data_IF_711839722054
#
_entry.id   IF_711839722054
#
_cell.length_a   1.000
_cell.length_b   1.000
_cell.length_c   1.000
_cell.angle_alpha   90.00
_cell.angle_beta   90.00
_cell.angle_gamma   90.00
#
_symmetry.space_group_name_H-M   'P 1'
#
loop_
_entity.id
_entity.type
_entity.pdbx_description
1 polymer ?
#
# COMPACT_ATOMS: atom_id res chain seq x y z
N UNK A 1 -26.33 7.33 7.58
CA UNK A 1 -24.32 7.10 7.52
C UNK A 1 -24.86 8.89 7.34
N UNK A 2 -24.24 9.07 8.89
CA UNK A 2 -24.12 10.74 9.06
C UNK A 2 -22.64 11.17 8.22
N UNK A 3 -22.84 11.87 7.16
CA UNK A 3 -21.68 12.83 6.86
C UNK A 3 -20.97 13.53 7.99
N UNK A 4 -19.55 12.79 7.70
CA UNK A 4 -18.53 13.10 8.65
C UNK A 4 -18.22 14.52 8.28
N UNK A 5 -18.73 15.11 7.35
CA UNK A 5 -18.47 16.82 7.05
C UNK A 5 -19.54 16.95 6.78
N UNK A 6 -19.76 18.65 7.39
CA UNK A 6 -20.97 19.44 7.29
C UNK A 6 -21.33 20.29 6.07
N UNK A 7 -20.25 20.11 5.74
CA UNK A 7 -20.31 20.23 4.30
C UNK A 7 -19.01 20.47 3.21
N UNK A 8 -19.61 20.05 1.70
CA UNK A 8 -18.75 19.70 0.70
C UNK A 8 -18.71 21.13 0.17
N UNK A 9 -17.67 21.56 -0.56
CA UNK A 9 -17.46 22.37 -0.79
C UNK A 9 -16.85 22.00 -2.26
N UNK A 10 -16.79 22.68 -3.49
CA UNK A 10 -15.91 21.90 -5.03
C UNK A 10 -15.69 22.87 -6.08
N UNK A 11 -14.23 23.54 -5.95
CA UNK A 11 -13.77 24.59 -6.98
C UNK A 11 -13.18 23.98 -7.92
N UNK A 12 -13.89 24.52 -8.88
CA UNK A 12 -13.57 23.98 -10.70
C UNK A 12 -12.85 24.96 -10.73
N UNK A 13 -11.70 25.26 -10.81
CA UNK A 13 -9.75 26.25 -11.13
C UNK A 13 -9.98 25.94 -12.62
N UNK A 14 -9.55 24.98 -12.99
CA UNK A 14 -9.42 24.85 -14.54
C UNK A 14 -10.87 24.54 -14.95
N UNK A 15 -11.71 24.73 -15.84
CA UNK A 15 -13.02 24.16 -16.36
C UNK A 15 -13.15 22.68 -16.89
N UNK A 16 -13.03 21.74 -16.15
CA UNK A 16 -13.40 20.82 -17.37
C UNK A 16 -14.33 20.87 -17.55
N UNK A 17 -14.89 20.50 -19.04
CA UNK A 17 -15.68 21.01 -20.22
C UNK A 17 -16.88 20.27 -19.69
N UNK A 18 -16.69 19.14 -18.94
CA UNK A 18 -18.17 18.45 -18.39
C UNK A 18 -18.48 19.73 -16.90
N UNK A 19 -17.96 19.64 -16.23
CA UNK A 19 -18.34 20.36 -14.89
C UNK A 19 -18.67 22.07 -15.33
N UNK A 20 -17.89 22.41 -16.28
CA UNK A 20 -18.29 23.98 -16.45
C UNK A 20 -19.88 24.32 -17.01
N UNK A 21 -20.28 23.06 -17.92
CA UNK A 21 -21.76 23.39 -18.21
C UNK A 21 -23.00 23.15 -17.17
N UNK A 22 -22.64 22.81 -15.96
CA UNK A 22 -23.72 21.88 -15.23
C UNK A 22 -23.99 23.03 -14.15
N UNK A 23 -25.21 23.41 -13.53
CA UNK A 23 -25.75 23.88 -12.42
C UNK A 23 -25.38 23.74 -11.28
N UNK A 24 -25.76 22.30 -11.22
CA UNK A 24 -25.16 21.51 -9.89
C UNK A 24 -24.20 20.16 -10.24
N UNK A 25 -23.70 20.13 -9.22
CA UNK A 25 -22.89 18.82 -8.96
C UNK A 25 -23.10 17.99 -7.33
N UNK A 26 -23.09 16.38 -7.56
CA UNK A 26 -23.37 15.71 -6.32
C UNK A 26 -22.12 15.24 -6.44
N UNK A 27 -21.34 15.07 -4.91
CA UNK A 27 -20.55 13.87 -4.75
C UNK A 27 -20.56 13.13 -3.69
N UNK A 28 -20.66 11.82 -4.56
CA UNK A 28 -21.23 10.66 -3.18
C UNK A 28 -22.63 10.80 -2.41
N UNK A 29 -23.47 11.32 -3.65
CA UNK A 29 -25.14 11.25 -3.34
C UNK A 29 -25.28 12.64 -2.22
N UNK A 30 -23.87 13.37 -1.68
CA UNK A 30 -24.14 14.91 -1.52
C UNK A 30 -23.91 15.72 -2.27
N UNK A 31 -25.13 16.96 -2.21
CA UNK A 31 -24.95 17.76 -2.70
C UNK A 31 -23.86 19.15 -2.39
N UNK A 32 -23.14 19.23 -3.47
CA UNK A 32 -21.86 20.37 -3.38
C UNK A 32 -22.19 21.78 -3.72
N UNK A 33 -21.80 22.64 -3.02
CA UNK A 33 -21.33 24.35 -3.51
C UNK A 33 -20.22 24.27 -4.38
N UNK A 34 -20.76 24.16 -5.83
CA UNK A 34 -19.65 24.36 -7.19
C UNK A 34 -19.62 26.28 -6.80
N UNK A 35 -18.30 25.92 -6.88
CA UNK A 35 -17.49 27.45 -7.01
C UNK A 35 -16.72 27.46 -8.59
N UNK A 36 -17.25 28.27 -9.78
CA UNK A 36 -16.55 28.10 -10.71
C UNK A 36 -15.40 29.23 -11.14
N UNK A 37 -14.35 29.33 -11.40
CA UNK A 37 -13.31 29.80 -12.15
C UNK A 37 -13.93 29.94 -13.94
N UNK A 38 -13.69 31.37 -14.10
CA UNK A 38 -13.72 30.89 -15.73
C UNK A 38 -12.45 31.41 -17.04
N UNK A 39 -12.79 30.76 -17.10
CA UNK A 39 -11.37 30.24 -18.37
C UNK A 39 -10.92 31.84 -18.47
N UNK A 40 -9.31 31.66 -18.20
CA UNK A 40 -8.59 33.08 -18.30
C UNK A 40 -8.45 34.27 -17.06
N UNK A 41 -9.57 33.80 -16.11
CA UNK A 41 -9.61 34.72 -14.66
C UNK A 41 -8.45 34.63 -13.82
N UNK A 42 -7.46 35.43 -13.72
CA UNK A 42 -6.25 35.74 -13.01
C UNK A 42 -7.02 35.52 -11.25
N UNK A 43 -6.62 34.50 -10.58
CA UNK A 43 -7.17 34.24 -9.47
C UNK A 43 -6.62 35.70 -8.22
N UNK A 44 -6.02 36.52 -8.66
CA UNK A 44 -5.40 37.26 -7.70
C UNK A 44 -6.52 38.79 -8.21
N UNK A 45 -6.94 38.48 -9.28
CA UNK A 45 -8.11 39.70 -9.33
C UNK A 45 -9.87 39.19 -9.06
N UNK A 46 -9.48 38.26 -8.81
CA UNK A 46 -11.08 38.18 -8.13
C UNK A 46 -11.65 38.61 -7.02
N UNK A 47 -12.67 39.67 -7.31
CA UNK A 47 -13.21 40.02 -6.41
C UNK A 47 -15.06 39.63 -5.99
N UNK A 48 -15.45 38.80 -7.05
CA UNK A 48 -17.12 38.57 -6.48
C UNK A 48 -16.68 37.77 -5.99
N UNK A 49 -17.83 37.84 -4.43
CA UNK A 49 -17.68 36.67 -3.61
C UNK A 49 -18.63 35.69 -3.60
N UNK A 50 -19.09 35.42 -4.98
CA UNK A 50 -19.83 33.93 -5.51
C UNK A 50 -18.56 33.24 -6.00
N UNK A 51 -17.62 33.53 -6.21
CA UNK A 51 -15.99 32.47 -6.41
C UNK A 51 -15.39 32.59 -5.34
N UNK A 52 -15.93 33.11 -4.19
CA UNK A 52 -15.60 32.04 -2.66
C UNK A 52 -16.32 31.30 -2.33
N UNK A 53 -15.89 30.15 -1.74
CA UNK A 53 -16.92 29.62 -0.75
C UNK A 53 -17.21 29.73 0.76
N UNK A 54 -18.07 29.99 0.58
CA UNK A 54 -19.10 31.05 2.13
C UNK A 54 -19.18 29.60 3.14
N UNK A 55 -19.17 30.90 4.47
CA UNK A 55 -19.20 29.74 5.75
C UNK A 55 -18.52 28.10 5.75
N UNK A 56 -17.64 28.11 5.22
CA UNK A 56 -16.43 26.84 5.54
C UNK A 56 -16.39 26.93 7.12
N UNK A 57 -16.56 25.46 7.52
CA UNK A 57 -15.98 25.22 8.96
C UNK A 57 -14.64 24.30 9.16
N UNK A 58 -14.06 23.77 9.74
CA UNK A 58 -13.33 22.48 9.77
C UNK A 58 -13.69 21.82 10.01
N UNK A 59 -15.04 21.06 9.82
CA UNK A 59 -15.55 19.87 9.41
C UNK A 59 -15.97 20.08 7.89
N UNK A 60 -15.60 21.47 6.98
CA UNK A 60 -15.64 21.03 5.84
C UNK A 60 -14.86 20.29 4.87
N UNK A 61 -15.15 19.77 3.80
CA UNK A 61 -14.40 19.53 2.67
C UNK A 61 -14.22 20.37 1.40
N UNK A 62 -13.09 20.42 1.61
CA UNK A 62 -12.88 21.44 0.07
C UNK A 62 -11.89 20.50 -1.09
N UNK A 63 -13.06 19.79 -2.27
CA UNK A 63 -12.66 19.70 -3.48
C UNK A 63 -11.89 20.68 -4.16
N UNK A 64 -10.33 20.85 -4.79
CA UNK A 64 -9.70 21.79 -6.10
C UNK A 64 -9.59 21.00 -6.77
N UNK A 65 -10.58 21.65 -8.00
CA UNK A 65 -9.87 20.51 -9.26
C UNK A 65 -9.25 21.28 -10.22
N UNK A 66 -8.23 20.88 -10.90
CA UNK A 66 -7.42 21.66 -11.44
C UNK A 66 -6.64 20.43 -12.30
N UNK A 67 -6.23 20.34 -13.31
CA UNK A 67 -5.00 19.29 -13.73
C UNK A 67 -3.98 19.53 -13.46
N UNK A 68 -2.75 18.90 -13.13
CA UNK A 68 -1.33 18.73 -12.87
C UNK A 68 -0.82 17.77 -13.15
N UNK A 69 0.31 17.37 -12.99
CA UNK A 69 2.01 16.70 -13.60
C UNK A 69 2.70 16.53 -12.67
N UNK A 70 3.04 15.48 -12.28
CA UNK A 70 4.36 15.20 -10.86
C UNK A 70 5.28 16.59 -11.41
N UNK A 71 6.16 16.14 -12.08
CA UNK A 71 7.06 16.90 -12.75
C UNK A 71 6.78 18.78 -12.50
N UNK A 72 5.15 19.00 -12.21
CA UNK A 72 5.14 20.35 -12.40
C UNK A 72 4.72 20.30 -10.75
N UNK A 73 5.49 20.39 -9.61
CA UNK A 73 4.95 20.52 -8.36
C UNK A 73 4.88 22.32 -7.91
N UNK A 74 4.87 23.28 -8.91
CA UNK A 74 4.99 24.32 -8.93
C UNK A 74 3.62 25.23 -9.16
N UNK A 75 3.01 24.67 -10.32
CA UNK A 75 1.82 24.90 -11.39
C UNK A 75 0.53 23.53 -11.29
N UNK A 76 -0.56 24.09 -11.39
CA UNK A 76 -1.57 23.42 -11.98
C UNK A 76 -1.67 24.39 -13.31
N UNK A 77 -2.57 23.11 -14.58
CA UNK A 77 -2.32 23.05 -15.62
C UNK A 77 -4.54 23.00 -16.13
N UNK A 78 -4.58 23.75 -17.41
CA UNK A 78 -5.55 23.77 -17.92
C UNK A 78 -6.01 22.48 -18.89
N UNK A 79 -6.88 21.91 -18.70
CA UNK A 79 -7.33 20.86 -19.78
C UNK A 79 -7.71 21.28 -21.54
N UNK A 80 -8.09 22.33 -21.53
CA UNK A 80 -8.81 22.33 -22.66
C UNK A 80 -7.52 23.02 -23.75
N UNK A 81 -6.47 23.71 -23.32
CA UNK A 81 -5.39 23.17 -24.29
C UNK A 81 -4.26 22.74 -24.27
N UNK A 82 -3.35 21.94 -24.51
CA UNK A 82 -1.63 21.40 -24.31
C UNK A 82 -1.00 22.76 -23.79
N UNK A 83 -1.66 23.81 -24.29
CA UNK A 83 -0.66 25.30 -23.69
C UNK A 83 -1.38 26.15 -22.89
N UNK A 84 -0.55 26.92 -21.70
CA UNK A 84 -0.94 26.82 -20.57
C UNK A 84 -1.55 27.96 -20.18
N UNK A 85 -2.26 28.20 -19.23
CA UNK A 85 -2.87 29.39 -18.30
C UNK A 85 -2.73 28.51 -16.99
N UNK A 86 -1.06 29.11 -16.73
CA UNK A 86 -0.89 28.53 -15.65
C UNK A 86 -1.08 29.29 -14.22
N UNK A 87 -1.78 28.07 -13.45
CA UNK A 87 -1.79 29.34 -11.94
C UNK A 87 -0.79 28.22 -10.91
N UNK A 88 0.14 29.65 -10.97
CA UNK A 88 1.05 29.01 -10.02
C UNK A 88 1.29 28.96 -8.74
N UNK A 89 1.73 28.22 -7.84
CA UNK A 89 1.44 27.97 -6.41
C UNK A 89 0.82 29.12 -5.29
N UNK A 90 2.06 30.01 -5.69
CA UNK A 90 1.56 31.64 -4.78
C UNK A 90 0.25 31.69 -5.20
N UNK A 91 -0.12 32.07 -6.40
CA UNK A 91 -1.54 32.06 -7.10
C UNK A 91 -2.88 31.63 -6.73
N UNK A 92 -2.39 29.87 -6.40
CA UNK A 92 -3.28 28.98 -5.90
C UNK A 92 -3.12 29.39 -4.44
N UNK A 93 -2.27 29.79 -3.47
CA UNK A 93 -2.22 29.96 -2.24
C UNK A 93 -2.97 30.89 -1.48
N UNK A 94 -2.70 32.04 -2.58
CA UNK A 94 -2.91 33.06 -2.52
C UNK A 94 -4.93 33.25 -2.14
N UNK A 95 -5.21 32.61 -3.64
CA UNK A 95 -6.93 32.36 -3.32
C UNK A 95 -7.46 31.09 -2.10
N UNK A 96 -6.76 30.43 -1.84
CA UNK A 96 -6.84 30.01 0.05
C UNK A 96 -7.03 30.29 0.87
N UNK A 97 -6.00 31.23 1.20
CA UNK A 97 -5.27 32.58 1.74
C UNK A 97 -6.71 33.43 2.31
N UNK A 98 -7.05 34.03 1.25
CA UNK A 98 -8.42 34.93 1.04
C UNK A 98 -9.57 34.17 1.46
N UNK A 99 -9.83 32.96 0.85
CA UNK A 99 -11.30 31.83 1.49
C UNK A 99 -10.89 31.63 2.69
N UNK A 100 -9.92 31.26 3.43
CA UNK A 100 -9.61 31.14 4.67
C UNK A 100 -9.08 31.79 5.46
N UNK A 101 -10.09 32.81 6.31
CA UNK A 101 -9.41 33.99 6.46
C UNK A 101 -9.49 33.87 8.13
N UNK A 102 -10.96 32.41 8.74
CA UNK A 102 -10.92 32.12 9.76
C UNK A 102 -10.28 31.88 10.76
N UNK A 103 -10.30 32.28 12.38
CA UNK A 103 -9.02 32.02 13.21
C UNK A 103 -8.91 30.61 13.54
N UNK A 104 -10.35 30.00 13.12
CA UNK A 104 -10.24 28.28 13.29
C UNK A 104 -9.30 28.04 13.03
N UNK A 105 -8.65 27.78 11.44
CA UNK A 105 -8.29 27.60 10.74
C UNK A 105 -6.58 27.99 11.31
N UNK A 106 -6.18 28.37 12.20
CA UNK A 106 -4.70 29.44 12.70
C UNK A 106 -4.61 28.35 13.48
N UNK A 107 -5.45 27.26 14.77
CA UNK A 107 -5.50 26.97 15.40
C UNK A 107 -4.90 25.50 15.52
N UNK A 108 -3.84 25.09 16.11
CA UNK A 108 -3.41 23.42 15.81
C UNK A 108 -3.89 22.74 16.04
N UNK A 109 -4.52 22.85 17.54
CA UNK A 109 -5.26 22.50 18.26
C UNK A 109 -7.02 21.93 17.71
N UNK A 110 -7.27 22.68 17.10
CA UNK A 110 -8.64 22.11 16.05
C UNK A 110 -8.58 20.67 15.22
N UNK A 111 -9.54 20.11 16.13
CA UNK A 111 -9.83 18.54 15.24
C UNK A 111 -11.45 18.52 15.03
N UNK A 112 -12.17 17.94 14.51
CA UNK A 112 -11.16 17.62 12.76
C UNK A 112 -10.78 18.90 12.44
N UNK A 113 -9.61 18.82 11.53
CA UNK A 113 -8.99 19.80 10.45
C UNK A 113 -9.84 19.80 9.28
N UNK A 114 -9.90 20.96 8.65
CA UNK A 114 -10.49 21.08 7.38
C UNK A 114 -9.66 20.55 6.16
N UNK A 115 -10.66 20.07 5.71
CA UNK A 115 -9.19 18.53 4.73
C UNK A 115 -10.00 19.51 3.44
N UNK A 116 -8.47 19.53 2.12
CA UNK A 116 -8.82 20.26 1.22
C UNK A 116 -8.12 18.76 0.41
N UNK A 117 -9.17 18.46 -0.58
CA UNK A 117 -9.14 17.26 -1.80
C UNK A 117 -8.14 17.53 -3.07
N UNK A 118 -7.54 17.78 -3.52
CA UNK A 118 -6.92 17.67 -4.48
C UNK A 118 -7.03 17.03 -5.93
N UNK A 119 -8.55 16.98 -6.50
CA UNK A 119 -8.66 16.24 -7.55
C UNK A 119 -8.01 16.55 -8.79
N UNK A 120 -5.97 16.37 -8.96
CA UNK A 120 -5.62 16.41 -9.72
C UNK A 120 -5.14 15.26 -10.02
N UNK A 121 -4.53 15.27 -11.50
CA UNK A 121 -4.68 14.02 -12.73
C UNK A 121 -3.33 13.35 -11.97
N UNK A 122 -2.35 13.61 -10.47
CA UNK A 122 -1.09 13.38 -10.20
C UNK A 122 -0.71 14.89 -9.54
N UNK A 123 -0.10 14.89 -8.26
CA UNK A 123 0.39 15.85 -7.77
C UNK A 123 0.79 16.13 -6.44
N UNK A 124 1.08 15.24 -5.59
CA UNK A 124 1.45 15.18 -4.86
C UNK A 124 2.83 16.07 -4.25
N UNK A 125 3.76 16.61 -5.25
CA UNK A 125 4.36 17.28 -4.67
C UNK A 125 3.99 18.47 -5.19
N UNK A 126 3.19 19.18 -5.46
CA UNK A 126 2.00 20.47 -5.71
C UNK A 126 1.53 20.80 -4.35
N UNK A 127 0.49 19.45 -3.75
CA UNK A 127 -0.01 19.47 -2.89
C UNK A 127 0.86 19.52 -1.69
N UNK A 128 1.87 18.99 -1.23
CA UNK A 128 3.03 18.97 -0.35
C UNK A 128 3.46 20.21 -0.42
N UNK A 129 3.79 21.25 -1.74
CA UNK A 129 4.34 22.92 -1.33
C UNK A 129 2.98 23.51 -1.03
N UNK A 130 1.89 23.48 -1.79
CA UNK A 130 0.77 24.18 -1.21
C UNK A 130 0.35 24.32 0.30
N UNK A 131 0.37 23.12 1.39
CA UNK A 131 0.10 23.16 2.20
C UNK A 131 1.09 23.46 3.18
N UNK A 132 2.54 23.52 2.48
CA UNK A 132 3.80 24.55 3.47
C UNK A 132 3.35 25.68 3.21
N UNK A 133 2.95 26.48 1.79
CA UNK A 133 3.17 27.65 1.55
C UNK A 133 1.88 28.08 2.27
N UNK A 134 0.57 27.56 2.51
CA UNK A 134 -0.67 27.69 3.22
C UNK A 134 -0.21 28.15 5.34
N UNK A 135 1.10 27.02 5.31
CA UNK A 135 1.45 26.95 6.42
C UNK A 135 2.36 28.74 7.11
N UNK A 136 2.95 28.54 5.94
CA UNK A 136 4.31 29.93 6.27
C UNK A 136 3.45 30.86 5.92
N UNK A 137 2.57 30.84 5.14
CA UNK A 137 2.17 32.04 4.58
C UNK A 137 1.05 33.03 5.35
N UNK A 138 0.39 32.38 5.30
CA UNK A 138 -1.52 32.41 5.84
C UNK A 138 -1.48 31.73 7.45
N UNK A 139 -0.26 31.30 8.20
CA UNK A 139 -0.42 30.48 8.95
C UNK A 139 -1.62 29.10 9.65
N UNK A 140 -1.99 28.97 8.58
CA UNK A 140 -2.81 27.44 8.12
C UNK A 140 -2.80 26.33 8.59
N UNK A 141 -3.23 25.95 9.34
CA UNK A 141 -3.43 24.41 9.84
C UNK A 141 -4.81 23.48 9.06
N UNK A 142 -4.45 23.00 8.02
CA UNK A 142 -4.92 22.57 7.03
C UNK A 142 -4.97 21.08 6.75
N UNK A 143 -5.54 20.17 6.76
CA UNK A 143 -5.09 18.40 6.42
C UNK A 143 -5.43 18.56 4.57
N UNK A 144 -4.53 18.31 4.07
CA UNK A 144 -4.64 17.82 2.58
C UNK A 144 -4.49 16.24 1.82
N UNK A 145 -5.42 16.03 1.23
CA UNK A 145 -5.81 14.92 0.27
C UNK A 145 -5.19 14.93 -0.89
N UNK A 146 -4.36 14.29 -1.12
CA UNK A 146 -3.55 14.12 -2.79
C UNK A 146 -3.38 12.66 -3.22
N UNK A 147 -3.73 12.46 -4.92
CA UNK A 147 -3.18 11.51 -5.70
C UNK A 147 -1.90 11.04 -5.63
N UNK A 148 -1.54 9.82 -5.98
CA UNK A 148 -0.52 9.90 -5.98
C UNK A 148 -0.45 9.33 -7.76
N UNK A 149 -1.81 8.82 -7.92
CA UNK A 149 -1.88 8.60 -9.80
C UNK A 149 -2.42 9.19 -10.25
N UNK A 150 -2.95 9.16 -11.59
CA UNK A 150 -3.93 9.84 -11.80
C UNK A 150 -4.92 9.61 -11.73
N UNK A 151 -6.07 10.41 -11.72
CA UNK A 151 -7.29 10.30 -11.26
C UNK A 151 -8.39 10.73 -12.63
N UNK A 152 -9.41 9.58 -12.91
CA UNK A 152 -10.07 9.59 -13.77
C UNK A 152 -11.63 9.78 -12.93
N UNK A 153 -12.36 10.68 -13.24
CA UNK A 153 -13.86 10.62 -12.43
C UNK A 153 -14.93 10.83 -13.55
N UNK A 154 -15.39 9.58 -13.16
CA UNK A 154 -16.40 8.98 -14.03
C UNK A 154 -17.86 10.33 -13.62
N UNK A 155 -18.52 10.94 -14.73
CA UNK A 155 -19.92 11.42 -14.77
C UNK A 155 -20.85 11.01 -15.20
N UNK A 156 -22.38 11.17 -14.68
CA UNK A 156 -23.28 10.64 -14.23
C UNK A 156 -23.84 12.27 -14.66
N UNK A 157 -24.53 12.16 -15.92
CA UNK A 157 -25.08 13.15 -16.19
C UNK A 157 -26.94 13.30 -15.82
N UNK A 158 -27.79 13.42 -14.52
CA UNK A 158 -29.13 13.06 -14.85
C UNK A 158 -29.63 14.09 -15.67
N UNK A 159 -30.71 13.09 -16.46
CA UNK A 159 -31.35 13.50 -17.59
C UNK A 159 -32.47 14.39 -17.59
N UNK A 160 -33.13 14.86 -15.82
CA UNK A 160 -34.32 15.83 -15.72
C UNK A 160 -33.93 16.97 -15.26
N UNK A 161 -32.58 17.23 -15.16
CA UNK A 161 -32.12 18.16 -14.15
C UNK A 161 -30.60 18.65 -15.06
N UNK A 162 -30.17 19.94 -15.36
CA UNK A 162 -28.36 20.11 -15.47
C UNK A 162 -27.58 19.70 -15.09
N UNK A 163 -27.65 18.81 -13.89
CA UNK A 163 -26.71 18.31 -12.48
C UNK A 163 -26.03 17.11 -13.39
N UNK A 164 -25.13 16.85 -12.60
CA UNK A 164 -23.99 15.70 -12.48
C UNK A 164 -23.52 14.85 -11.70
N UNK A 165 -23.39 13.58 -11.72
CA UNK A 165 -23.21 13.13 -9.75
C UNK A 165 -21.80 12.79 -10.51
N UNK A 166 -20.96 12.22 -9.65
CA UNK A 166 -19.83 11.73 -9.49
C UNK A 166 -20.04 10.75 -8.75
N UNK A 167 -20.24 9.74 -9.37
CA UNK A 167 -20.11 8.41 -8.61
C UNK A 167 -19.33 7.94 -8.34
N UNK A 168 -18.48 7.88 -9.43
CA UNK A 168 -16.74 6.54 -9.08
C UNK A 168 -15.54 7.80 -9.51
N UNK A 169 -14.44 7.23 -8.82
CA UNK A 169 -13.39 7.87 -9.39
C UNK A 169 -12.52 6.74 -9.96
N UNK A 170 -11.71 6.23 -11.06
CA UNK A 170 -10.69 5.34 -11.37
C UNK A 170 -9.31 6.06 -11.14
N UNK A 171 -8.22 5.24 -10.99
CA UNK A 171 -7.17 5.59 -11.12
C UNK A 171 -5.63 4.64 -11.70
N UNK A 172 -4.63 5.67 -12.33
CA UNK A 172 -3.50 4.55 -13.47
C UNK A 172 -2.67 5.66 -13.31
N UNK A 173 -1.84 4.40 -13.55
CA UNK A 173 0.15 4.71 -13.29
C UNK A 173 -0.14 5.23 -14.99
N UNK A 174 0.35 6.63 -15.25
CA UNK A 174 1.10 7.11 -16.06
C UNK A 174 1.79 6.59 -17.36
N UNK A 175 1.28 6.84 -18.41
CA UNK A 175 1.89 6.40 -20.22
C UNK A 175 0.94 5.02 -20.27
N UNK A 176 0.51 4.18 -19.27
CA UNK A 176 0.17 2.50 -19.32
C UNK A 176 -1.46 2.65 -19.62
N UNK A 177 -1.98 3.55 -20.30
CA UNK A 177 -3.30 3.63 -20.26
C UNK A 177 -4.18 3.47 -19.53
N UNK A 178 -5.88 3.51 -19.34
CA UNK A 178 -6.85 3.14 -18.15
C UNK A 178 -6.30 1.25 -17.42
N UNK A 179 -5.24 1.03 -16.75
CA UNK A 179 -5.25 -0.15 -16.48
C UNK A 179 -4.92 -0.07 -14.80
N UNK A 180 -5.54 -0.58 -14.18
CA UNK A 180 -5.82 -0.56 -12.92
C UNK A 180 -4.88 -0.94 -12.31
N UNK A 181 -3.88 -0.69 -12.15
CA UNK A 181 -2.70 -0.96 -10.84
C UNK A 181 -2.99 -1.10 -9.46
N UNK A 182 -3.47 0.34 -9.28
CA UNK A 182 -3.48 0.23 -7.77
C UNK A 182 -5.05 1.10 -7.30
N UNK A 183 -5.92 0.33 -6.54
CA UNK A 183 -7.32 0.82 -6.10
C UNK A 183 -6.95 2.07 -5.37
N UNK A 184 -6.36 3.67 -6.14
CA UNK A 184 -6.70 4.80 -4.94
C UNK A 184 -5.23 5.08 -4.42
N UNK A 185 -4.13 5.11 -4.58
CA UNK A 185 -3.12 5.65 -4.03
C UNK A 185 -3.38 6.91 -3.29
N UNK A 186 -4.35 7.44 -2.36
CA UNK A 186 -4.19 8.93 -2.02
C UNK A 186 -3.49 8.32 -0.57
N UNK A 187 -2.87 9.57 -0.54
CA UNK A 187 -2.19 10.52 0.78
C UNK A 187 -3.02 11.24 1.27
N UNK A 188 -2.73 11.33 2.81
CA UNK A 188 -3.50 12.59 3.63
C UNK A 188 -1.90 13.12 4.03
N UNK A 189 -1.45 14.01 3.70
CA UNK A 189 -0.65 15.17 4.61
C UNK A 189 -1.18 15.99 5.33
N UNK A 190 -0.46 15.77 6.78
CA UNK A 190 -0.91 16.48 7.98
C UNK A 190 0.63 17.31 7.99
N UNK A 191 0.52 18.65 8.78
CA UNK A 191 1.52 19.34 8.97
C UNK A 191 1.47 19.98 10.57
N UNK A 192 2.33 19.74 11.16
CA UNK A 192 2.59 20.23 12.80
C UNK A 192 3.39 21.76 13.19
N UNK A 193 2.77 22.11 14.22
CA UNK A 193 3.20 23.80 14.84
C UNK A 193 4.48 24.10 14.48
N UNK A 194 5.51 23.38 14.05
CA UNK A 194 6.65 23.66 13.47
C UNK A 194 7.31 23.60 11.73
N UNK A 195 5.61 23.39 11.43
CA UNK A 195 5.63 23.14 9.77
C UNK A 195 6.29 21.92 9.30
N UNK A 196 6.88 20.71 10.04
CA UNK A 196 6.94 19.67 9.44
C UNK A 196 5.64 18.96 8.98
N UNK A 197 5.89 18.25 7.99
CA UNK A 197 4.55 17.55 6.86
C UNK A 197 4.81 16.40 6.86
N UNK A 198 4.21 15.78 7.68
CA UNK A 198 3.96 14.10 7.51
C UNK A 198 2.83 13.59 6.59
N UNK A 199 3.39 12.42 5.67
CA UNK A 199 2.42 11.79 4.50
C UNK A 199 2.04 10.57 5.07
N UNK A 200 0.84 10.41 4.87
CA UNK A 200 -0.05 9.18 5.27
C UNK A 200 -0.20 8.62 4.57
N UNK A 201 0.10 7.64 3.99
CA UNK A 201 -0.52 6.86 2.75
C UNK A 201 -2.17 5.85 3.22
N UNK A 202 -3.19 6.40 3.03
CA UNK A 202 -4.17 5.11 3.47
C UNK A 202 -4.21 3.72 3.14
N UNK A 203 -3.31 3.04 2.12
CA UNK A 203 -3.57 2.19 1.99
C UNK A 203 -2.52 1.20 2.97
N UNK A 204 -1.31 2.05 3.19
CA UNK A 204 -0.38 1.25 3.62
C UNK A 204 -0.56 1.52 5.47
N UNK A 205 -1.29 2.30 5.70
CA UNK A 205 -2.06 2.44 7.34
C UNK A 205 -3.24 1.23 7.38
N UNK A 206 -3.72 0.85 6.41
CA UNK A 206 -4.77 -0.20 6.21
C UNK A 206 -4.70 -1.41 6.50
N UNK A 207 -3.63 -1.44 5.39
CA UNK A 207 -2.57 -2.79 5.26
C UNK A 207 -1.99 -3.29 6.76
N UNK A 208 -1.18 -1.98 7.33
CA UNK A 208 -0.80 -2.10 8.62
C UNK A 208 -1.74 -2.60 9.79
N UNK A 209 -2.83 -1.62 9.87
CA UNK A 209 -3.82 -2.61 10.39
C UNK A 209 -4.38 -3.45 10.43
N UNK A 210 -4.33 -3.95 9.37
CA UNK A 210 -5.25 -5.07 8.47
C UNK A 210 -3.96 -6.64 9.18
N UNK A 211 -3.01 -6.43 9.14
CA UNK A 211 -1.47 -7.29 9.65
C UNK A 211 -1.87 -7.43 11.44
N UNK A 212 -1.41 -6.54 12.38
CA UNK A 212 -1.50 -6.17 12.93
C UNK A 212 -3.05 -7.09 13.91
N UNK A 213 -4.40 -6.93 13.43
CA UNK A 213 -5.50 -6.95 13.83
C UNK A 213 -5.35 -8.39 13.83
N UNK A 214 -5.29 -8.91 12.41
CA UNK A 214 -5.46 -10.51 11.85
C UNK A 214 -4.38 -11.20 12.81
N UNK A 215 -3.27 -10.93 12.67
CA UNK A 215 -2.46 -12.05 13.55
C UNK A 215 -2.66 -11.81 14.89
N UNK A 216 -2.96 -10.72 15.79
CA UNK A 216 -3.16 -10.46 17.04
C UNK A 216 -4.60 -11.62 17.34
N UNK A 217 -5.74 -11.70 16.47
CA UNK A 217 -6.80 -12.36 16.45
C UNK A 217 -6.55 -14.08 16.53
N UNK A 218 -5.45 -14.45 16.04
CA UNK A 218 -4.67 -15.93 16.08
C UNK A 218 -4.58 -16.14 17.36
N UNK A 219 -3.79 -15.28 18.31
CA UNK A 219 -3.42 -15.65 19.13
C UNK A 219 -5.01 -16.05 20.33
N UNK A 220 -5.73 -15.24 20.26
CA UNK A 220 -6.73 -15.52 21.14
C UNK A 220 -7.53 -16.59 20.12
N UNK A 221 -8.18 -17.22 18.81
CA UNK A 221 -8.39 -18.15 18.44
C UNK A 221 -7.42 -19.41 18.55
N UNK A 222 -6.02 -19.94 18.73
CA UNK A 222 -5.22 -20.47 19.69
C UNK A 222 -5.21 -20.80 20.45
N UNK A 223 -5.26 -19.87 21.54
CA UNK A 223 -5.74 -20.33 22.61
C UNK A 223 -6.98 -20.85 23.24
N UNK A 224 -8.01 -20.85 22.46
CA UNK A 224 -9.47 -21.09 22.94
C UNK A 224 -9.57 -22.78 22.53
N UNK A 225 -8.11 -23.37 21.51
CA UNK A 225 -8.57 -24.84 20.59
C UNK A 225 -7.78 -25.23 20.55
N UNK A 226 -6.32 -25.15 21.29
CA UNK A 226 -5.07 -25.54 21.13
C UNK A 226 -5.34 -26.67 22.72
N UNK A 227 -4.87 -27.88 22.61
CA UNK A 227 -4.35 -28.93 23.44
C UNK A 227 -3.37 -28.25 24.07
N UNK A 228 -3.43 -27.42 25.08
CA UNK A 228 -1.90 -27.55 25.85
C UNK A 228 -1.62 -29.13 27.03
N UNK A 229 -2.29 -29.94 26.78
CA UNK A 229 -1.58 -31.24 27.27
C UNK A 229 -0.12 -31.66 26.34
N UNK A 230 -0.32 -31.08 24.79
CA UNK A 230 0.94 -30.97 23.77
C UNK A 230 2.05 -30.23 24.03
N UNK A 231 3.44 -30.54 23.99
CA UNK A 231 4.46 -29.96 24.14
C UNK A 231 4.78 -28.86 23.01
N UNK A 232 4.16 -29.15 21.65
CA UNK A 232 4.05 -28.72 20.38
C UNK A 232 3.33 -27.74 20.48
N UNK A 233 2.12 -27.73 21.21
CA UNK A 233 0.96 -26.38 21.29
C UNK A 233 1.42 -25.34 22.56
N UNK A 234 2.26 -25.60 23.23
CA UNK A 234 3.49 -24.86 23.92
C UNK A 234 4.13 -23.95 23.10
N UNK A 235 4.56 -24.63 22.36
CA UNK A 235 5.73 -24.29 21.37
C UNK A 235 4.99 -23.10 20.09
N UNK A 236 4.14 -23.79 19.91
CA UNK A 236 3.21 -22.86 18.98
C UNK A 236 2.75 -21.44 19.70
N UNK A 237 1.95 -21.56 20.69
CA UNK A 237 1.63 -20.57 21.43
C UNK A 237 2.66 -19.61 21.28
N UNK A 238 4.10 -19.87 22.02
CA UNK A 238 5.46 -19.23 22.24
C UNK A 238 5.35 -18.41 20.81
N UNK A 239 5.59 -19.24 19.73
CA UNK A 239 5.63 -18.30 18.51
C UNK A 239 4.98 -17.79 17.92
N UNK A 240 3.49 -17.83 18.21
CA UNK A 240 2.70 -16.84 17.37
C UNK A 240 2.71 -15.36 18.60
N UNK A 241 3.06 -15.94 20.22
CA UNK A 241 3.49 -14.17 21.06
C UNK A 241 4.54 -13.88 20.37
N UNK A 242 5.51 -14.31 20.31
CA UNK A 242 6.88 -13.83 19.88
C UNK A 242 6.60 -12.99 18.10
N UNK A 243 5.69 -13.63 17.25
CA UNK A 243 5.35 -12.81 16.18
C UNK A 243 4.72 -11.25 16.46
N UNK A 244 3.30 -11.70 17.68
CA UNK A 244 2.56 -10.50 17.71
C UNK A 244 3.46 -9.26 18.58
N UNK A 245 4.28 -9.92 19.35
CA UNK A 245 5.31 -8.97 19.98
C UNK A 245 6.21 -8.00 18.91
N UNK A 246 6.70 -9.14 17.92
CA UNK A 246 7.17 -8.15 17.13
C UNK A 246 6.75 -6.86 16.18
N UNK A 247 5.33 -7.69 15.83
CA UNK A 247 4.93 -6.71 14.77
C UNK A 247 4.45 -5.42 16.14
N UNK A 248 3.96 -5.52 17.15
CA UNK A 248 3.86 -4.39 18.06
C UNK A 248 5.19 -3.47 18.26
N UNK A 249 6.02 -4.11 18.44
CA UNK A 249 7.79 -3.61 18.11
C UNK A 249 7.54 -2.76 17.38
N UNK A 250 7.65 -2.85 15.65
CA UNK A 250 7.45 -2.24 14.35
C UNK A 250 6.46 -0.90 14.47
N UNK A 251 5.68 -1.35 14.66
CA UNK A 251 4.13 -0.48 14.83
C UNK A 251 4.50 0.58 16.10
N UNK A 252 4.95 0.37 16.70
CA UNK A 252 5.31 1.23 18.19
C UNK A 252 6.35 2.14 17.49
N UNK A 253 7.33 1.62 17.03
CA UNK A 253 8.38 1.87 16.88
C UNK A 253 8.45 3.21 15.68
N UNK A 254 7.93 2.97 14.55
CA UNK A 254 7.80 3.48 13.63
C UNK A 254 6.28 4.09 12.97
N UNK A 255 5.32 3.89 13.47
CA UNK A 255 3.93 4.92 13.13
C UNK A 255 3.84 6.04 13.01
N UNK A 256 4.45 6.75 14.24
CA UNK A 256 4.73 7.69 14.27
C UNK A 256 5.50 8.44 13.12
N UNK A 257 6.94 7.72 12.94
CA UNK A 257 7.57 8.04 12.36
C UNK A 257 7.24 8.48 10.96
N UNK A 258 6.90 7.52 10.39
CA UNK A 258 7.04 6.86 8.95
C UNK A 258 6.39 5.80 8.73
N UNK A 259 5.27 5.90 8.11
CA UNK A 259 4.25 5.00 7.63
C UNK A 259 4.84 3.73 6.93
N UNK A 260 5.75 4.37 5.68
CA UNK A 260 6.10 3.29 4.77
C UNK A 260 7.09 2.65 5.38
N UNK A 261 7.84 3.14 5.85
CA UNK A 261 8.97 2.43 6.40
C UNK A 261 8.25 1.20 7.55
N UNK A 262 7.23 1.63 8.05
CA UNK A 262 6.17 0.68 8.88
C UNK A 262 5.86 -0.27 8.24
N UNK A 263 5.22 0.18 7.05
CA UNK A 263 4.64 -1.19 6.34
C UNK A 263 5.83 -1.95 5.67
N UNK A 264 6.78 -1.32 5.30
CA UNK A 264 7.90 -1.72 4.95
C UNK A 264 8.51 -3.19 5.46
N UNK A 265 8.34 -2.95 6.27
CA UNK A 265 9.51 -3.67 7.91
C UNK A 265 8.41 -4.58 8.71
N UNK A 266 6.67 -4.55 8.24
CA UNK A 266 6.00 -5.14 8.36
C UNK A 266 5.95 -6.34 7.52
N UNK A 267 6.16 -5.77 5.90
CA UNK A 267 6.06 -6.77 5.27
C UNK A 267 7.60 -8.22 4.76
N UNK A 268 8.71 -7.32 5.59
CA UNK A 268 10.17 -7.94 5.52
C UNK A 268 9.98 -9.21 6.85
N UNK A 269 8.95 -8.80 7.97
CA UNK A 269 8.56 -9.82 8.74
C UNK A 269 7.97 -10.93 8.54
N UNK A 270 7.16 -10.33 7.68
CA UNK A 270 6.20 -11.47 7.24
C UNK A 270 6.65 -12.47 6.44
N UNK A 271 7.41 -11.59 5.67
CA UNK A 271 7.78 -12.36 4.12
C UNK A 271 9.02 -13.51 4.91
N UNK A 272 9.67 -13.19 6.29
CA UNK A 272 10.68 -14.13 6.40
C UNK A 272 10.17 -15.14 7.42
N UNK A 273 8.42 -15.51 8.30
CA UNK A 273 8.01 -16.22 8.87
C UNK A 273 7.92 -17.25 7.72
N UNK A 274 7.85 -17.56 6.28
CA UNK A 274 7.62 -18.52 5.50
C UNK A 274 8.64 -19.14 5.03
N UNK A 275 10.04 -18.95 5.93
CA UNK A 275 11.50 -19.03 4.73
C UNK A 275 11.74 -19.98 6.13
N UNK A 276 13.07 -20.89 5.21
CA UNK A 276 13.50 -22.11 5.82
C UNK A 276 14.72 -21.29 6.91
N UNK A 277 15.49 -20.32 6.36
CA UNK A 277 16.20 -19.53 7.24
C UNK A 277 14.78 -18.61 8.41
N UNK A 278 13.95 -18.93 8.68
CA UNK A 278 13.41 -17.90 9.32
C UNK A 278 13.63 -17.90 10.93
N UNK A 279 13.22 -17.80 11.87
CA UNK A 279 13.57 -17.76 13.23
C UNK A 279 12.60 -18.94 14.26
N UNK A 280 13.30 -19.90 14.90
CA UNK A 280 12.77 -20.93 15.55
C UNK A 280 11.66 -21.12 15.82
N UNK A 281 11.00 -19.15 16.40
CA UNK A 281 9.51 -19.28 17.07
C UNK A 281 8.36 -18.72 15.93
N UNK A 282 9.61 -18.32 14.90
CA UNK A 282 7.85 -17.97 13.66
C UNK A 282 7.81 -19.29 13.21
N UNK A 283 9.11 -20.46 12.69
CA UNK A 283 8.77 -21.91 11.87
C UNK A 283 8.13 -22.25 13.55
N UNK A 284 7.72 -22.35 14.86
CA UNK A 284 6.78 -23.09 15.21
C UNK A 284 5.79 -21.92 15.45
N UNK A 285 5.35 -21.27 15.08
CA UNK A 285 4.00 -20.29 14.97
C UNK A 285 3.16 -20.48 13.48
N UNK A 286 4.59 -21.45 12.61
CA UNK A 286 3.52 -21.15 11.44
C UNK A 286 3.26 -22.89 10.82
N UNK A 287 3.17 -23.47 12.12
CA UNK A 287 2.99 -25.27 12.19
C UNK A 287 1.32 -24.78 12.97
N UNK A 288 0.76 -23.49 13.30
CA UNK A 288 -0.67 -23.55 13.01
C UNK A 288 -1.19 -23.11 11.93
N UNK A 289 -1.96 -23.90 11.16
CA UNK A 289 -2.47 -24.06 9.61
C UNK A 289 -3.32 -22.99 8.72
N UNK A 290 -4.09 -22.19 10.21
CA UNK A 290 -4.76 -21.02 10.09
C UNK A 290 -3.17 -19.73 9.91
N UNK A 291 -2.47 -19.68 10.24
CA UNK A 291 -1.09 -18.72 9.80
C UNK A 291 -0.61 -18.92 8.54
N UNK A 292 -0.16 -20.02 8.63
CA UNK A 292 0.21 -20.91 7.47
C UNK A 292 -0.46 -20.52 6.00
N UNK A 293 -1.85 -20.01 6.16
CA UNK A 293 -2.88 -19.73 5.06
C UNK A 293 -2.85 -18.14 5.27
N UNK A 294 -3.12 -17.66 6.04
CA UNK A 294 -3.12 -16.17 6.11
C UNK A 294 -1.83 -15.17 5.43
N UNK A 295 -0.94 -15.72 6.08
CA UNK A 295 0.52 -14.89 5.79
C UNK A 295 0.71 -14.78 4.83
N UNK A 296 0.82 -15.81 3.86
CA UNK A 296 0.96 -15.60 2.32
C UNK A 296 -0.11 -14.88 1.99
N UNK A 297 -1.49 -14.53 2.17
CA UNK A 297 -2.16 -13.46 1.78
C UNK A 297 -2.10 -12.38 2.15
N UNK A 298 -1.52 -11.93 4.01
CA UNK A 298 -0.95 -11.09 3.76
C UNK A 298 0.29 -10.16 3.08
N UNK A 299 1.09 -10.74 2.61
CA UNK A 299 2.23 -10.77 1.92
C UNK A 299 1.60 -10.21 0.45
N UNK A 300 0.73 -10.90 -0.11
CA UNK A 300 0.13 -10.72 -1.48
C UNK A 300 -0.76 -9.04 -1.59
N UNK A 301 -0.92 -8.93 -0.30
CA UNK A 301 -2.02 -7.85 -0.23
C UNK A 301 -0.74 -6.75 0.31
N UNK A 302 0.00 -6.52 0.76
CA UNK A 302 0.77 -5.68 0.85
C UNK A 302 2.06 -5.41 0.00
N UNK A 303 2.52 -6.50 -0.95
CA UNK A 303 3.20 -6.05 -2.19
C UNK A 303 2.12 -5.00 -3.36
N UNK A 304 1.27 -5.19 -3.03
CA UNK A 304 0.44 -4.41 -3.99
C UNK A 304 -0.13 -2.64 -2.98
N UNK A 305 -0.25 -2.95 -2.04
CA UNK A 305 -0.50 -1.63 -0.93
C UNK A 305 0.64 -0.94 -0.95
N UNK A 306 1.87 -1.49 -0.56
CA UNK A 306 2.95 -0.69 -0.36
C UNK A 306 4.13 -0.40 -1.17
N UNK A 307 4.76 0.67 -1.21
CA UNK A 307 6.04 1.25 -2.38
C UNK A 307 7.12 0.61 -1.26
N UNK A 308 7.59 -0.23 -2.35
CA UNK A 308 8.55 -0.66 -1.64
C UNK A 308 9.99 0.31 -1.42
N UNK A 309 11.01 0.18 -0.54
CA UNK A 309 12.08 0.99 -0.26
C UNK A 309 13.05 0.17 -1.13
N UNK A 310 14.20 1.21 -1.53
CA UNK A 310 15.30 -0.06 -1.82
C UNK A 310 15.72 -0.96 -1.33
N UNK A 311 16.04 -0.74 0.12
CA UNK A 311 16.73 -1.15 0.93
C UNK A 311 15.84 -2.55 1.30
N UNK A 312 14.24 -2.41 1.48
CA UNK A 312 13.68 -3.78 1.22
C UNK A 312 13.29 -4.37 0.04
N UNK A 313 13.42 -4.17 -1.20
CA UNK A 313 13.72 -4.45 -2.23
C UNK A 313 14.79 -5.35 -2.21
N UNK A 314 15.88 -4.67 -1.81
CA UNK A 314 17.49 -5.88 -1.50
C UNK A 314 17.52 -6.78 -0.49
N UNK A 315 16.75 -6.78 0.94
CA UNK A 315 16.54 -7.38 1.58
C UNK A 315 15.87 -8.24 1.36
N UNK A 316 14.73 -8.26 0.63
CA UNK A 316 14.24 -9.43 -0.36
C UNK A 316 15.11 -10.31 -1.07
N UNK A 317 15.40 -9.50 -2.28
CA UNK A 317 16.76 -10.28 -3.42
C UNK A 317 17.08 -11.26 -2.46
N UNK A 318 17.68 -10.82 -0.99
CA UNK A 318 18.81 -11.68 -0.58
C UNK A 318 18.69 -12.50 -0.29
N UNK A 319 17.52 -12.80 0.44
CA UNK A 319 16.42 -13.47 1.30
C UNK A 319 16.25 -14.53 0.17
N UNK A 320 15.71 -14.43 -0.91
CA UNK A 320 15.62 -15.03 -2.02
C UNK A 320 16.69 -15.82 -2.80
N UNK A 321 17.60 -15.28 -2.65
CA UNK A 321 19.14 -15.82 -2.76
C UNK A 321 19.67 -16.84 -1.98
N UNK A 322 19.69 -16.73 -0.42
CA UNK A 322 19.92 -17.61 0.32
C UNK A 322 19.24 -19.14 0.34
N UNK A 323 17.65 -18.69 0.35
CA UNK A 323 16.94 -19.45 0.11
C UNK A 323 16.80 -20.67 -1.28
N UNK A 324 16.90 -19.63 -2.51
CA UNK A 324 17.78 -20.67 -3.63
C UNK A 324 18.74 -21.73 -3.13
N UNK A 325 19.91 -21.07 -2.69
CA UNK A 325 21.17 -21.90 -2.02
C UNK A 325 20.79 -22.95 -1.33
N UNK A 326 19.90 -22.50 -0.25
CA UNK A 326 19.31 -23.49 1.01
C UNK A 326 19.18 -24.41 0.26
N UNK A 327 17.65 -24.45 -0.63
CA UNK A 327 17.21 -25.41 -1.51
C UNK A 327 18.07 -26.39 -2.10
N UNK A 328 18.96 -26.08 -3.18
CA UNK A 328 19.92 -26.60 -4.07
C UNK A 328 20.72 -27.37 -3.17
N UNK A 329 20.99 -26.93 -1.66
CA UNK A 329 22.02 -27.63 -0.72
C UNK A 329 21.31 -29.12 -0.40
N UNK A 330 19.99 -28.55 0.08
CA UNK A 330 18.93 -29.60 0.89
C UNK A 330 18.72 -30.63 -0.58
N UNK A 331 18.55 -30.41 -2.14
CA UNK A 331 18.62 -31.31 -2.88
C UNK A 331 20.15 -32.11 -3.11
N UNK A 332 21.01 -31.36 -2.85
CA UNK A 332 21.95 -32.19 -3.12
C UNK A 332 22.42 -33.43 -2.11
N UNK A 333 22.19 -32.58 -0.83
CA UNK A 333 22.37 -33.78 0.38
C UNK A 333 21.18 -35.00 -0.04
N UNK A 334 19.77 -35.06 0.04
CA UNK A 334 18.82 -35.67 -0.44
C UNK A 334 19.13 -37.39 -1.08
N UNK A 335 19.87 -36.17 -2.80
CA UNK A 335 21.00 -36.68 -3.91
C UNK A 335 21.75 -38.32 -3.24
N UNK A 336 22.72 -37.30 -2.06
CA UNK A 336 23.82 -37.57 -2.15
C UNK A 336 23.22 -38.93 -1.18
N UNK A 337 22.13 -38.86 -0.25
CA UNK A 337 21.61 -39.92 1.09
C UNK A 337 20.85 -41.33 0.03
N UNK A 338 20.22 -40.76 -1.23
CA UNK A 338 19.56 -41.61 -1.96
C UNK A 338 20.99 -42.40 -2.85
N UNK A 339 21.76 -41.66 -3.21
CA UNK A 339 22.97 -42.46 -3.68
C UNK A 339 23.72 -43.57 -2.53
N UNK A 340 23.62 -42.81 -1.63
CA UNK A 340 24.36 -44.46 -0.37
C UNK A 340 23.87 -44.83 -0.19
N UNK A 341 21.72 -44.70 0.14
CA UNK A 341 21.13 -45.99 0.25
C UNK A 341 21.39 -47.27 -0.98
N UNK A 342 21.59 -46.03 -1.70
CA UNK A 342 21.02 -47.08 -3.31
C UNK A 342 22.82 -48.16 -3.53
N UNK A 343 23.96 -47.66 -2.91
CA UNK A 343 25.17 -48.32 -2.87
C UNK A 343 25.03 -49.24 -1.88
N UNK A 344 24.43 -49.11 -0.63
CA UNK A 344 24.20 -50.26 0.20
C UNK A 344 23.18 -51.67 -0.17
N UNK A 345 21.94 -50.89 -0.60
CA UNK A 345 21.37 -52.04 -2.05
C UNK A 345 22.20 -52.91 -2.25
N UNK A 346 22.98 -52.24 -3.48
CA UNK A 346 23.95 -53.51 -4.24
C UNK A 346 25.04 -54.06 -3.72
N UNK A 347 25.27 -53.51 -2.36
CA UNK A 347 26.32 -54.33 -1.22
C UNK A 347 25.27 -55.30 -0.48
N UNK A 348 24.33 -55.15 -0.27
CA UNK A 348 23.94 -56.48 0.78
C UNK A 348 23.28 -57.42 -0.48
N UNK A 349 22.83 -57.01 -2.06
CA UNK A 349 22.60 -58.10 -3.15
C UNK A 349 24.03 -58.82 -3.50
N UNK A 350 24.95 -58.16 -3.20
CA UNK A 350 26.18 -58.61 -3.56
C UNK A 350 26.57 -60.14 -2.15
N UNK A 351 26.22 -59.47 -1.31
CA UNK A 351 26.42 -60.18 -0.04
C UNK A 351 25.53 -61.94 -0.10
N UNK A 352 24.37 -61.54 -0.90
CA UNK A 352 23.56 -62.13 -1.14
C UNK A 352 23.67 -63.23 -2.02
N UNK A 353 23.98 -62.66 -3.07
CA UNK A 353 24.88 -63.65 -4.00
C UNK A 353 26.27 -64.44 -3.47
N UNK A 354 26.70 -64.05 -3.01
CA UNK A 354 28.27 -65.09 -2.27
C UNK A 354 27.41 -65.83 -1.35
N UNK A 355 26.42 -65.78 -0.65
CA UNK A 355 25.76 -66.42 0.24
C UNK A 355 24.99 -67.86 -0.70
N UNK A 356 23.85 -67.25 -1.72
CA UNK A 356 22.77 -67.87 -2.48
C UNK A 356 23.15 -68.06 -3.99
N UNK A 357 24.45 -67.89 -4.58
CA UNK A 357 24.34 -68.02 -5.85
C UNK A 357 23.74 -66.77 -6.69
N UNK A 358 24.65 -66.34 -7.68
CA UNK A 358 24.50 -65.20 -8.40
C UNK A 358 23.02 -65.48 -9.25
N UNK A 359 23.09 -66.17 -9.54
CA UNK A 359 21.24 -66.24 -10.48
C UNK A 359 19.85 -66.13 -10.13
N UNK A 360 19.96 -65.99 -8.68
CA UNK A 360 18.81 -65.51 -7.75
C UNK A 360 18.48 -63.99 -7.99
N UNK A 361 20.11 -63.25 -7.90
CA UNK A 361 19.84 -61.55 -7.55
C UNK A 361 21.14 -60.99 -8.73
N UNK A 362 21.09 -61.75 -9.96
CA UNK A 362 21.72 -61.13 -10.95
C UNK A 362 20.46 -59.55 -11.43
N UNK A 363 19.74 -60.22 -11.33
CA UNK A 363 18.76 -59.17 -12.09
C UNK A 363 18.39 -58.06 -11.35
N UNK A 364 19.04 -58.25 -9.97
CA UNK A 364 18.29 -57.25 -9.10
C UNK A 364 19.45 -56.31 -8.84
N UNK A 365 20.46 -56.99 -9.08
CA UNK A 365 21.65 -55.89 -9.10
C UNK A 365 21.89 -55.07 -10.07
N UNK A 366 21.86 -55.96 -11.39
CA UNK A 366 21.11 -55.31 -12.78
C UNK A 366 20.49 -54.08 -12.81
N UNK A 367 19.15 -53.93 -12.06
CA UNK A 367 18.55 -52.83 -12.03
C UNK A 367 18.89 -51.74 -11.16
N UNK A 368 19.35 -52.33 -10.02
CA UNK A 368 19.98 -51.19 -9.28
C UNK A 368 21.09 -50.26 -9.27
N UNK A 369 21.84 -50.71 -10.37
CA UNK A 369 23.20 -50.46 -11.48
C UNK A 369 22.45 -49.34 -12.43
N UNK A 370 21.56 -50.42 -13.17
CA UNK A 370 20.70 -49.14 -14.46
C UNK A 370 20.14 -48.10 -13.66
N UNK A 371 19.28 -47.90 -12.61
CA UNK A 371 19.04 -47.12 -11.36
C UNK A 371 20.75 -45.97 -11.20
N UNK A 372 20.90 -46.47 -10.20
CA UNK A 372 22.64 -45.78 -9.74
C UNK A 372 23.33 -45.09 -11.07
N UNK A 373 23.18 -45.49 -12.18
CA UNK A 373 23.74 -44.70 -13.51
C UNK A 373 22.88 -43.60 -13.88
N UNK A 374 21.50 -44.01 -14.16
CA UNK A 374 20.59 -42.60 -14.14
C UNK A 374 20.58 -41.30 -13.18
N UNK A 375 20.91 -42.00 -11.60
CA UNK A 375 21.20 -40.68 -10.65
C UNK A 375 22.91 -40.33 -10.60
N UNK A 376 23.57 -40.48 -11.49
CA UNK A 376 25.11 -39.96 -11.27
C UNK A 376 24.35 -39.09 -12.67
N UNK A 377 24.18 -39.25 -13.73
CA UNK A 377 23.91 -38.45 -15.01
C UNK A 377 23.78 -37.12 -14.33
N UNK A 378 22.82 -36.89 -13.59
CA UNK A 378 22.13 -35.98 -13.17
C UNK A 378 23.00 -34.80 -12.15
N UNK A 379 24.54 -35.15 -11.56
CA UNK A 379 25.30 -34.34 -10.39
C UNK A 379 26.38 -33.84 -11.24
N UNK A 380 26.07 -33.97 -12.71
CA UNK A 380 27.68 -33.33 -13.69
C UNK A 380 26.75 -32.15 -14.55
N UNK A 381 25.57 -31.77 -14.34
CA UNK A 381 25.03 -30.44 -15.00
C UNK A 381 24.65 -29.60 -13.60
#
# INVERSE_FOLDING_TARGET
MYAKYDKIVYINLTQDQVIATVDSLQVHDSPVELIKILDGQKLQELTDPSQFPRNITNRSKVYFSAHGREELDNRVLNKRSGDVTVYDLNEVAAYFGRALESLVFKDPHVKPRLTLVMCVCEGVGFAKKLQKKLFSDYGLFIDVVANKNVVHERYSKNQDDNSINISQRETSIKGVGREHQRPHSKVLLTIDETGAQKEIDAYELKWIENVHNTIHNQMGSFMKWADFNKPENIAILKGITTLCNDIDAIVVTFIEEDISLTANNLLALLRSCGKTTADSDYKDAMKYKTLTMMIPSLIQQGIKCINLNHETQDFLSRVEQIESREKAAVQREVAQNILLLKKADISTLLLEASEKGIDGVLSKIEGAREELSRFRGLGNE
#
